data_IF_217064360753
#
_entry.id   IF_217064360753
#
_cell.length_a   1.000
_cell.length_b   1.000
_cell.length_c   1.000
_cell.angle_alpha   90.00
_cell.angle_beta   90.00
_cell.angle_gamma   90.00
#
_symmetry.space_group_name_H-M   'P 1'
#
loop_
_entity.id
_entity.type
_entity.pdbx_description
1 polymer ?
#
# COMPACT_ATOMS: atom_id res chain seq x y z
N UNK A 1 12.97 1.20 9.39
CA UNK A 1 11.66 0.72 10.16
C UNK A 1 11.43 0.74 11.75
N UNK A 2 12.60 0.22 12.27
CA UNK A 2 12.45 0.13 13.61
C UNK A 2 12.54 1.31 14.13
N UNK A 3 14.05 2.63 13.96
CA UNK A 3 13.98 3.69 14.44
C UNK A 3 12.76 4.23 14.51
N UNK A 4 12.02 4.25 12.96
CA UNK A 4 10.62 4.96 13.13
C UNK A 4 9.46 4.61 14.40
N UNK A 5 9.46 3.38 13.93
CA UNK A 5 8.41 2.41 14.64
C UNK A 5 8.50 2.94 16.57
N UNK A 6 9.47 3.05 16.80
CA UNK A 6 10.18 2.84 18.10
C UNK A 6 10.57 4.75 18.74
N UNK A 7 10.38 5.82 17.63
CA UNK A 7 10.20 7.05 17.82
C UNK A 7 9.02 7.55 19.04
N UNK A 8 8.02 7.01 19.27
CA UNK A 8 6.40 7.62 19.83
C UNK A 8 6.05 8.62 19.22
N UNK A 9 5.66 9.01 18.16
CA UNK A 9 4.88 9.44 17.38
C UNK A 9 4.07 8.79 16.85
N UNK A 10 2.81 9.41 16.62
CA UNK A 10 1.38 8.69 16.06
C UNK A 10 1.83 7.91 14.80
N UNK A 11 1.77 7.10 14.16
CA UNK A 11 1.95 5.92 13.08
C UNK A 11 0.52 5.33 13.16
N UNK A 12 0.91 5.36 11.20
CA UNK A 12 -0.47 4.55 10.91
C UNK A 12 0.74 3.63 9.68
N UNK A 13 0.93 2.38 9.98
CA UNK A 13 0.93 1.14 8.66
C UNK A 13 0.63 0.93 7.70
N UNK A 14 0.32 1.78 6.16
CA UNK A 14 -0.31 0.70 5.41
C UNK A 14 0.86 -0.37 4.69
N UNK A 15 0.70 -1.69 4.81
CA UNK A 15 1.21 -2.30 4.19
C UNK A 15 1.35 -2.91 2.95
N UNK A 16 1.70 -3.74 2.24
CA UNK A 16 1.84 -4.46 0.60
C UNK A 16 0.31 -4.64 0.48
N UNK A 17 0.25 -5.47 1.54
CA UNK A 17 -1.33 -6.42 1.82
C UNK A 17 -2.69 -5.94 0.80
N UNK A 18 -2.70 -4.67 1.36
CA UNK A 18 -4.30 -3.91 0.99
C UNK A 18 -3.93 -3.04 -0.11
N UNK A 19 -2.99 -2.78 -1.01
CA UNK A 19 -2.66 -2.53 -2.20
C UNK A 19 -2.70 -3.73 -3.33
N UNK A 20 -1.95 -4.89 -2.60
CA UNK A 20 -2.60 -6.11 -3.66
C UNK A 20 -3.53 -6.68 -3.81
N UNK A 21 -4.01 -6.50 -2.22
CA UNK A 21 -5.56 -7.30 -2.70
C UNK A 21 -6.53 -6.54 -2.74
N UNK A 22 -6.50 -5.19 -2.85
CA UNK A 22 -8.12 -4.15 -2.21
C UNK A 22 -7.41 -2.82 -3.73
N UNK A 23 -6.39 -3.06 -3.96
CA UNK A 23 -5.94 -1.85 -4.77
C UNK A 23 -5.67 -1.72 -5.99
N UNK A 24 -5.75 -3.07 -6.35
CA UNK A 24 -5.03 -3.67 -7.68
C UNK A 24 -5.55 -2.34 -8.86
N UNK A 25 -4.54 -1.76 -10.30
CA UNK A 25 -4.91 -1.88 -11.14
C UNK A 25 -4.99 -2.65 -12.08
N UNK A 26 -6.01 -3.58 -12.27
CA UNK A 26 -6.25 -3.84 -13.90
C UNK A 26 -6.27 -3.47 -15.04
N UNK A 27 -6.32 -4.34 -16.05
CA UNK A 27 -6.20 -3.73 -17.44
C UNK A 27 -7.46 -3.03 -18.06
N UNK A 28 -8.34 -2.89 -17.64
CA UNK A 28 -9.37 -2.47 -17.77
C UNK A 28 -9.43 -0.73 -16.91
N UNK A 29 -9.15 -0.73 -15.62
CA UNK A 29 -8.26 0.55 -14.89
C UNK A 29 -7.15 0.89 -15.81
N UNK A 30 -6.27 0.60 -16.53
CA UNK A 30 -5.36 1.17 -16.97
C UNK A 30 -5.64 1.89 -18.15
N UNK A 31 -6.63 0.96 -19.06
CA UNK A 31 -7.35 1.63 -19.82
C UNK A 31 -8.37 3.05 -19.90
N UNK A 32 -8.90 2.88 -18.85
CA UNK A 32 -9.28 4.32 -18.15
C UNK A 32 -8.37 5.31 -17.61
N UNK A 33 -7.05 4.97 -17.29
CA UNK A 33 -6.29 6.06 -16.56
C UNK A 33 -5.94 6.57 -18.18
N UNK A 34 -5.39 5.70 -19.45
CA UNK A 34 -4.89 6.26 -20.58
C UNK A 34 -5.98 7.43 -21.21
N UNK A 35 -7.22 6.85 -21.07
CA UNK A 35 -8.10 7.73 -21.63
C UNK A 35 -8.96 8.87 -21.15
N UNK A 36 -8.01 9.26 -19.85
CA UNK A 36 -7.92 10.81 -19.44
C UNK A 36 -7.02 11.74 -20.48
N UNK A 37 -6.17 11.25 -21.32
CA UNK A 37 -5.56 11.91 -21.80
C UNK A 37 -4.70 13.03 -21.47
N UNK A 38 -4.54 13.13 -20.08
CA UNK A 38 -3.69 14.18 -19.32
C UNK A 38 -2.08 13.85 -19.38
N UNK A 39 -1.44 14.67 -19.24
CA UNK A 39 0.45 14.45 -19.74
C UNK A 39 0.72 13.92 -18.12
N UNK A 40 -0.70 13.39 -16.98
CA UNK A 40 -0.49 12.81 -15.71
C UNK A 40 -0.71 11.38 -15.90
N UNK A 41 -1.99 11.27 -16.59
CA UNK A 41 -2.06 9.98 -16.85
C UNK A 41 -0.54 8.90 -17.81
N UNK A 42 -0.76 9.53 -18.97
CA UNK A 42 0.07 9.11 -19.60
C UNK A 42 1.52 8.72 -18.85
N UNK A 43 2.04 9.87 -18.09
CA UNK A 43 3.03 9.16 -17.00
C UNK A 43 3.08 8.07 -16.34
N UNK A 44 1.93 8.37 -15.34
CA UNK A 44 0.99 7.32 -14.37
C UNK A 44 1.55 6.00 -15.30
N UNK A 45 1.35 5.40 -16.49
CA UNK A 45 1.25 4.54 -17.08
C UNK A 45 2.39 4.04 -17.95
N UNK A 46 3.30 5.05 -18.53
CA UNK A 46 5.07 4.90 -19.44
C UNK A 46 5.56 4.55 -17.92
N UNK A 47 5.53 4.75 -16.57
CA UNK A 47 6.60 4.43 -15.41
C UNK A 47 6.32 2.51 -14.85
N UNK A 48 4.81 2.69 -15.12
CA UNK A 48 4.42 1.32 -15.12
C UNK A 48 5.13 -0.03 -15.53
N UNK A 49 5.13 0.41 -16.93
CA UNK A 49 5.67 -0.66 -17.69
C UNK A 49 6.73 -1.60 -17.79
N UNK A 50 7.67 -1.75 -16.74
CA UNK A 50 8.55 -2.70 -16.27
C UNK A 50 7.88 -3.21 -15.36
N UNK A 51 7.31 -3.01 -14.15
CA UNK A 51 6.13 -3.41 -13.41
C UNK A 51 5.46 -4.39 -13.89
N UNK A 52 4.70 -3.95 -14.82
CA UNK A 52 3.47 -4.45 -15.56
C UNK A 52 4.28 -6.16 -16.30
N UNK A 53 5.32 -5.62 -16.96
CA UNK A 53 5.98 -7.17 -17.29
C UNK A 53 6.16 -7.87 -16.47
N UNK A 54 6.92 -7.64 -14.98
CA UNK A 54 6.68 -8.75 -13.86
C UNK A 54 5.60 -9.14 -13.84
N UNK A 55 4.46 -8.03 -13.61
CA UNK A 55 3.37 -9.03 -12.61
C UNK A 55 2.73 -9.79 -14.01
N UNK A 56 2.83 -9.55 -15.23
CA UNK A 56 2.43 -10.72 -15.95
C UNK A 56 3.55 -12.11 -16.36
N UNK A 57 4.47 -11.52 -15.91
CA UNK A 57 5.61 -12.62 -16.15
C UNK A 57 5.13 -14.35 -14.53
N UNK A 58 4.88 -13.16 -13.39
CA UNK A 58 4.73 -13.66 -12.25
C UNK A 58 3.50 -13.88 -11.77
N UNK A 59 2.34 -13.66 -12.39
CA UNK A 59 1.21 -13.78 -11.71
C UNK A 59 -0.16 -13.87 -12.87
N UNK A 60 0.75 -13.48 -14.35
CA UNK A 60 -0.10 -14.56 -15.63
C UNK A 60 -1.04 -12.90 -15.83
N UNK A 61 -1.04 -11.90 -15.24
CA UNK A 61 -1.82 -10.60 -15.49
C UNK A 61 -1.61 -9.48 -15.65
N UNK A 62 -1.91 -8.33 -16.96
CA UNK A 62 -1.43 -7.33 -16.96
C UNK A 62 -2.24 -5.89 -15.87
N UNK A 63 -1.39 -5.98 -14.80
CA UNK A 63 -1.46 -5.38 -13.89
C UNK A 63 -0.38 -4.36 -12.62
N UNK A 64 -0.77 -3.59 -11.88
CA UNK A 64 0.05 -2.75 -11.23
C UNK A 64 -0.43 -2.31 -10.19
N UNK A 65 0.19 -2.30 -9.07
CA UNK A 65 -0.12 -1.72 -7.27
C UNK A 65 0.51 -0.47 -7.14
N UNK A 66 -0.11 0.37 -6.47
CA UNK A 66 0.84 1.54 -6.13
C UNK A 66 0.20 2.29 -4.40
N UNK A 67 1.40 1.41 -4.23
CA UNK A 67 1.14 1.21 -2.13
C UNK A 67 1.39 2.93 -1.82
N UNK A 68 2.86 3.55 -2.83
CA UNK A 68 2.76 5.05 -2.08
C UNK A 68 1.44 5.97 -2.31
N UNK A 69 1.48 5.77 -3.54
CA UNK A 69 -0.48 6.71 -4.01
C UNK A 69 -1.57 6.26 -3.25
N UNK A 70 -1.54 4.80 -2.09
CA UNK A 70 -2.29 4.41 -1.52
C UNK A 70 -2.47 4.96 -0.09
N UNK A 71 -1.12 5.03 0.40
CA UNK A 71 -0.60 5.41 1.84
C UNK A 71 -1.18 7.06 1.65
N UNK A 72 -0.71 7.52 0.83
CA UNK A 72 -1.37 9.50 0.70
C UNK A 72 -2.73 9.42 0.53
N UNK A 73 -3.64 8.50 -0.05
CA UNK A 73 -4.72 8.61 -0.56
C UNK A 73 -5.41 8.49 1.00
N UNK A 74 -5.13 7.59 1.69
CA UNK A 74 -5.84 7.30 3.08
C UNK A 74 -5.00 8.43 3.86
N UNK A 75 -4.14 9.19 3.74
CA UNK A 75 -3.45 10.20 4.68
C UNK A 75 -4.60 11.38 4.06
N UNK A 76 -5.01 11.40 3.04
CA UNK A 76 -5.99 12.58 2.83
C UNK A 76 -7.51 12.10 2.48
N UNK A 77 -8.06 11.01 3.48
CA UNK A 77 -8.96 10.43 3.14
C UNK A 77 -8.87 8.93 3.92
N UNK A 78 -9.50 9.16 5.21
CA UNK A 78 -9.73 7.67 5.96
C UNK A 78 -10.50 7.21 5.65
N UNK A 79 -11.64 7.58 4.98
CA UNK A 79 -12.82 6.62 4.25
C UNK A 79 -12.13 5.79 3.35
N UNK A 80 -10.91 5.71 3.27
CA UNK A 80 -10.80 4.63 2.51
C UNK A 80 -9.69 3.26 2.96
N UNK A 81 -9.90 3.49 4.37
CA UNK A 81 -9.90 2.40 5.83
C UNK A 81 -11.16 1.48 5.65
N UNK A 82 -10.92 0.09 4.73
CA UNK A 82 -12.14 -0.74 5.57
C UNK A 82 -11.87 -1.49 6.81
N UNK A 83 -10.54 -1.79 6.98
CA UNK A 83 -9.95 -2.16 8.13
C UNK A 83 -8.85 -1.96 8.65
N UNK A 84 -8.61 -1.84 9.97
CA UNK A 84 -7.17 -1.76 10.85
C UNK A 84 -7.28 -1.99 12.30
N UNK A 85 -6.11 -2.39 12.85
CA UNK A 85 -6.18 -2.97 13.65
C UNK A 85 -5.10 -2.07 14.82
N UNK A 86 -5.03 -1.83 15.77
CA UNK A 86 -4.18 -1.25 16.93
C UNK A 86 -2.90 -2.79 17.19
N UNK A 87 -1.77 -2.67 17.00
CA UNK A 87 -1.07 -3.87 17.34
C UNK A 87 0.05 -3.11 17.39
N UNK A 88 0.71 -4.14 18.75
CA UNK A 88 2.55 -3.87 18.84
C UNK A 88 3.45 -4.64 17.54
N UNK A 89 4.15 -3.95 17.48
CA UNK A 89 4.88 -4.05 16.28
C UNK A 89 6.37 -4.27 16.38
N UNK A 90 7.44 -5.07 16.38
CA UNK A 90 8.14 -5.17 16.42
C UNK A 90 9.51 -5.75 14.86
N UNK A 91 10.25 -5.12 14.59
CA UNK A 91 11.49 -5.30 13.66
C UNK A 91 12.70 -6.33 13.85
N UNK A 92 12.70 -7.47 12.88
CA UNK A 92 13.26 -8.17 13.03
C UNK A 92 14.77 -7.41 12.73
N UNK A 93 15.51 -7.30 13.32
CA UNK A 93 17.07 -6.40 13.60
C UNK A 93 18.30 -7.04 13.52
N UNK A 94 18.18 -8.34 13.43
CA UNK A 94 18.92 -9.36 13.55
C UNK A 94 19.69 -9.55 12.36
N UNK A 95 20.75 -10.02 12.06
CA UNK A 95 21.17 -11.14 10.82
C UNK A 95 20.69 -12.00 10.17
N UNK A 96 19.72 -12.09 9.17
CA UNK A 96 19.68 -12.94 8.63
C UNK A 96 18.43 -12.92 7.50
N UNK A 97 17.37 -14.26 7.23
CA UNK A 97 16.72 -13.88 5.79
C UNK A 97 15.28 -13.33 6.34
N UNK A 98 14.93 -13.05 7.90
CA UNK A 98 14.10 -12.20 8.20
C UNK A 98 13.74 -11.10 8.68
N UNK A 99 15.25 -9.98 8.43
CA UNK A 99 16.00 -9.06 8.44
C UNK A 99 15.15 -7.84 8.19
N UNK A 100 14.90 -6.69 8.90
CA UNK A 100 13.66 -5.77 8.22
C UNK A 100 12.23 -6.47 8.25
N UNK A 101 12.25 -7.73 8.81
CA UNK A 101 10.37 -7.90 8.95
C UNK A 101 9.79 -7.40 9.92
N UNK A 102 8.43 -6.85 9.69
CA UNK A 102 7.73 -6.22 10.58
C UNK A 102 7.06 -7.86 11.31
N UNK A 103 6.97 -7.67 12.63
CA UNK A 103 5.70 -9.05 13.28
C UNK A 103 5.06 -7.89 13.75
N UNK A 104 3.69 -8.10 13.71
CA UNK A 104 2.53 -7.86 14.36
C UNK A 104 2.16 -8.85 15.64
N UNK A 105 2.03 -8.06 16.59
CA UNK A 105 1.71 -8.58 17.94
C UNK A 105 -0.31 -8.59 18.00
N UNK A 106 -0.75 -9.37 17.46
CA UNK A 106 -2.30 -9.35 17.62
C UNK A 106 -2.40 -9.70 18.53
N UNK A 107 -1.72 -10.61 19.92
CA UNK A 107 -2.35 -11.23 20.50
C UNK A 107 -1.41 -10.08 22.15
N UNK A 108 -0.87 -9.60 21.78
CA UNK A 108 -0.04 -8.47 22.72
C UNK A 108 0.96 -9.29 23.57
N UNK A 109 1.38 -10.38 22.97
CA UNK A 109 2.63 -11.44 23.85
C UNK A 109 4.15 -10.37 23.85
N UNK A 110 4.11 -8.80 23.49
CA UNK A 110 5.08 -8.11 23.37
C UNK A 110 4.75 -6.52 23.67
N UNK A 111 4.03 -6.35 25.18
CA UNK A 111 3.19 -5.49 25.36
C UNK A 111 4.04 -4.01 25.35
N UNK A 112 5.48 -4.24 25.38
CA UNK A 112 6.18 -3.20 25.91
C UNK A 112 6.69 -2.66 24.08
N UNK A 113 6.73 -3.31 23.14
CA UNK A 113 6.29 -2.98 21.82
C UNK A 113 5.84 -1.78 21.44
N UNK A 114 5.95 -0.75 20.31
CA UNK A 114 5.53 -0.14 20.12
C UNK A 114 4.22 -0.32 19.68
N UNK A 115 3.01 0.26 19.99
CA UNK A 115 1.78 0.05 19.23
C UNK A 115 1.66 1.36 18.18
N UNK A 116 0.67 0.45 16.91
CA UNK A 116 0.33 1.27 16.09
C UNK A 116 -0.65 0.94 15.55
N UNK A 117 -1.30 1.87 14.49
CA UNK A 117 -2.70 1.51 13.59
C UNK A 117 -1.71 0.47 12.20
N UNK A 118 -2.06 -0.48 11.90
CA UNK A 118 -1.56 -1.20 10.63
C UNK A 118 -3.39 -1.12 9.93
N UNK A 119 -3.21 -0.48 8.43
CA UNK A 119 -4.04 -1.22 8.02
C UNK A 119 -4.28 -2.19 7.45
N UNK A 120 -5.00 -3.44 7.58
CA UNK A 120 -5.48 -4.45 7.21
C UNK A 120 -6.50 -4.84 5.68
N UNK A 121 -7.28 -3.86 5.57
CA UNK A 121 -8.01 -3.66 4.64
C UNK A 121 -8.50 -2.22 3.65
N UNK A 122 -8.31 -1.81 2.50
CA UNK A 122 -9.09 -1.01 2.04
C UNK A 122 -9.99 -0.99 1.10
N UNK A 123 -11.05 0.36 0.82
CA UNK A 123 -11.73 0.63 0.23
C UNK A 123 -11.05 1.02 -1.40
N UNK A 124 -10.63 0.27 -2.00
CA UNK A 124 -10.14 -0.03 -3.60
C UNK A 124 -10.64 0.84 -4.81
N UNK A 125 -12.28 0.90 -4.64
CA UNK A 125 -12.98 2.06 -5.22
C UNK A 125 -12.57 3.15 -5.02
N UNK A 126 -12.79 3.55 -3.80
CA UNK A 126 -12.57 4.68 -3.40
C UNK A 126 -10.83 5.62 -3.95
N UNK A 127 -10.25 4.52 -3.35
CA UNK A 127 -8.91 5.11 -3.60
C UNK A 127 -8.41 5.32 -5.35
N UNK A 128 -8.85 4.19 -5.89
CA UNK A 128 -9.32 4.39 -7.64
C UNK A 128 -9.74 5.78 -7.97
N UNK A 129 -10.69 6.52 -7.38
CA UNK A 129 -11.92 7.39 -7.33
C UNK A 129 -11.18 8.41 -7.33
N UNK A 130 -10.02 8.73 -6.11
CA UNK A 130 -9.31 9.63 -5.91
C UNK A 130 -8.14 9.92 -6.61
N UNK A 131 -7.68 8.47 -7.05
CA UNK A 131 -6.29 8.43 -8.25
C UNK A 131 -7.39 9.38 -9.42
N UNK A 132 -8.15 8.53 -10.31
CA UNK A 132 -8.56 9.65 -11.55
C UNK A 132 -8.78 10.96 -11.45
N UNK A 133 -8.97 11.70 -9.98
CA UNK A 133 -9.62 12.83 -9.91
C UNK A 133 -8.00 13.91 -10.08
N UNK A 134 -7.08 12.76 -9.53
CA UNK A 134 -5.73 14.04 -9.36
C UNK A 134 -5.08 13.50 -10.52
N UNK A 135 -5.34 12.59 -11.64
CA UNK A 135 -4.78 12.40 -13.31
C UNK A 135 -5.70 13.50 -13.89
N UNK A 136 -6.54 13.80 -13.80
CA UNK A 136 -7.60 15.14 -14.66
C UNK A 136 -6.99 15.82 -14.99
#
# INVERSE_FOLDING_TARGET
ADVVLNSGIPITVIGWDPSLYDAMIDTEKIQEIESIGTKYSKFTNDIQVVLREMMKDIFGSDSYDLPDPLAMSVYLDNEIISQSAEVNVRVDTRDGMTRGGCVLDYLNLEPDAPKVRVVQRCHGDKFYNLLKQSLA
#
